data_IF_273960791385
#
_entry.id   IF_273960791385
#
_cell.length_a   1.000
_cell.length_b   1.000
_cell.length_c   1.000
_cell.angle_alpha   90.00
_cell.angle_beta   90.00
_cell.angle_gamma   90.00
#
_symmetry.space_group_name_H-M   'P 1'
#
loop_
_entity.id
_entity.type
_entity.pdbx_description
1 polymer ?
#
# COMPACT_ATOMS: atom_id res chain seq x y z
N UNK A 1 5.56 0.24 -17.64
CA UNK A 1 5.50 1.61 -16.78
C UNK A 1 6.56 1.35 -15.60
N UNK A 2 7.82 1.92 -15.30
CA UNK A 2 8.41 1.75 -14.28
C UNK A 2 7.31 1.99 -12.61
N UNK A 3 7.78 0.76 -12.65
CA UNK A 3 7.42 0.31 -10.17
C UNK A 3 7.01 1.61 -10.02
N UNK A 4 5.92 1.72 -9.83
CA UNK A 4 5.62 2.95 -8.43
C UNK A 4 5.73 2.47 -7.18
N UNK A 5 6.21 3.25 -6.24
CA UNK A 5 5.87 3.30 -4.73
C UNK A 5 5.15 4.20 -4.31
N UNK A 6 3.95 3.30 -3.70
CA UNK A 6 3.39 4.92 -2.61
C UNK A 6 3.34 4.20 -1.03
N UNK A 7 3.51 5.50 -0.91
CA UNK A 7 3.74 5.93 0.67
C UNK A 7 2.01 6.28 1.23
N UNK A 8 1.75 5.15 1.70
CA UNK A 8 0.09 5.62 2.62
C UNK A 8 0.59 6.05 4.00
N UNK A 9 0.10 7.17 4.04
CA UNK A 9 0.20 7.65 5.49
C UNK A 9 -1.42 8.55 5.77
N UNK A 10 -1.46 8.59 7.53
CA UNK A 10 -2.41 9.16 7.85
C UNK A 10 -2.21 10.20 8.76
N UNK A 11 -2.32 11.93 8.22
CA UNK A 11 -1.49 12.59 8.96
C UNK A 11 -1.84 12.87 10.31
N UNK A 12 -3.17 12.66 10.66
CA UNK A 12 -3.39 13.30 12.35
C UNK A 12 -2.43 12.38 12.77
N UNK A 13 -1.68 11.50 12.23
CA UNK A 13 -0.69 10.76 13.36
C UNK A 13 0.98 10.84 13.05
N UNK A 14 1.05 11.26 12.22
CA UNK A 14 2.47 12.17 11.59
C UNK A 14 2.83 13.47 12.50
N UNK A 15 4.05 13.55 13.35
CA UNK A 15 4.43 15.00 13.57
C UNK A 15 3.40 15.18 14.39
N UNK A 16 2.84 16.18 15.16
CA UNK A 16 1.72 17.02 15.82
C UNK A 16 0.64 16.81 15.16
N UNK A 17 0.23 16.15 13.73
CA UNK A 17 -1.21 15.88 13.55
C UNK A 17 -1.31 17.28 12.42
N UNK A 18 -0.94 17.82 12.16
CA UNK A 18 -0.75 19.21 11.09
C UNK A 18 -0.19 18.62 9.60
N UNK A 19 -1.04 19.51 8.95
CA UNK A 19 -0.46 19.65 7.41
C UNK A 19 1.15 19.95 7.45
N UNK A 20 1.28 20.76 8.04
CA UNK A 20 2.73 21.94 8.14
C UNK A 20 3.97 20.48 8.78
N UNK A 21 3.26 19.74 9.13
CA UNK A 21 4.45 18.64 9.69
C UNK A 21 4.62 17.88 8.69
N UNK A 22 4.20 17.67 7.48
CA UNK A 22 4.99 17.12 6.33
C UNK A 22 5.90 18.26 5.69
N UNK A 23 6.90 19.10 6.27
CA UNK A 23 7.69 19.66 6.17
C UNK A 23 8.95 19.14 4.70
N UNK A 24 9.88 20.05 4.67
CA UNK A 24 11.40 19.68 3.67
C UNK A 24 12.13 18.03 4.61
N UNK A 25 12.09 18.61 5.91
CA UNK A 25 12.95 16.85 6.33
C UNK A 25 11.86 15.92 6.32
N UNK A 26 10.78 15.98 6.32
CA UNK A 26 9.50 14.88 6.11
C UNK A 26 9.64 13.98 5.36
N UNK A 27 9.44 15.53 4.12
CA UNK A 27 9.47 14.65 2.19
C UNK A 27 10.84 14.51 1.33
N UNK A 28 11.93 15.21 2.26
CA UNK A 28 13.29 14.77 1.99
C UNK A 28 13.02 13.40 2.52
N UNK A 29 12.82 12.42 3.59
CA UNK A 29 12.91 11.32 4.26
C UNK A 29 12.48 9.87 3.13
N UNK A 30 11.46 10.53 2.71
CA UNK A 30 10.46 9.71 1.20
C UNK A 30 11.39 10.09 0.16
N UNK A 31 11.96 10.52 -0.23
CA UNK A 31 12.88 10.99 -1.04
C UNK A 31 13.86 9.43 -0.92
N UNK A 32 14.24 9.38 -0.10
CA UNK A 32 15.31 8.42 0.68
C UNK A 32 14.70 7.11 0.10
N UNK A 33 13.64 6.66 0.63
CA UNK A 33 12.71 5.37 0.29
C UNK A 33 12.39 5.36 -1.43
N UNK A 34 12.57 6.44 -2.53
CA UNK A 34 12.17 6.03 -3.51
C UNK A 34 11.06 6.30 -4.08
N UNK A 35 9.83 6.93 -2.61
CA UNK A 35 8.40 7.30 -3.26
C UNK A 35 8.02 8.06 -4.83
N UNK A 36 6.95 7.60 -5.28
CA UNK A 36 6.54 8.17 -6.38
C UNK A 36 5.11 8.96 -5.71
N UNK A 37 4.38 8.37 -4.71
CA UNK A 37 3.61 9.07 -4.73
C UNK A 37 2.87 9.21 -3.21
N UNK A 38 2.20 9.73 -2.62
CA UNK A 38 2.04 10.11 -1.22
C UNK A 38 0.67 9.97 -1.30
N UNK A 39 0.27 8.81 -0.43
CA UNK A 39 -1.42 8.75 -0.37
C UNK A 39 -1.64 9.32 0.92
N UNK A 40 -2.21 10.70 1.23
CA UNK A 40 -2.99 11.29 2.59
C UNK A 40 -4.51 11.03 3.01
N UNK A 41 -4.27 9.95 3.79
CA UNK A 41 -5.70 9.01 4.41
C UNK A 41 -6.08 10.12 4.88
N UNK A 42 -7.05 9.93 5.07
CA UNK A 42 -8.26 10.97 6.03
C UNK A 42 -8.10 12.60 5.49
N UNK A 43 -7.93 13.19 4.52
CA UNK A 43 -7.93 14.59 4.28
C UNK A 43 -9.40 14.62 4.36
N UNK A 44 -10.11 14.49 3.24
CA UNK A 44 -11.48 14.97 3.57
C UNK A 44 -12.42 14.86 5.27
N UNK A 45 -13.24 16.55 5.10
CA UNK A 45 -13.64 16.10 6.12
C UNK A 45 -14.79 14.82 6.64
N UNK A 46 -14.21 14.59 7.51
CA UNK A 46 -15.36 13.29 8.39
C UNK A 46 -15.52 14.02 9.97
N UNK A 47 -16.95 13.24 10.22
CA UNK A 47 -17.94 13.44 11.17
C UNK A 47 -16.46 13.18 12.83
N UNK A 48 -17.04 14.00 13.34
CA UNK A 48 -16.44 14.18 14.36
C UNK A 48 -17.26 14.78 15.59
N UNK A 49 -16.86 14.13 17.44
CA UNK A 49 -17.67 14.31 18.39
C UNK A 49 -19.33 14.38 18.12
N UNK A 50 -19.71 13.65 17.48
CA UNK A 50 -21.15 13.08 17.59
C UNK A 50 -21.54 11.93 18.42
N UNK A 51 -22.80 11.47 18.61
CA UNK A 51 -23.25 10.28 19.38
C UNK A 51 -23.37 9.04 18.02
N UNK A 52 -23.30 8.97 17.05
CA UNK A 52 -23.10 8.11 16.07
C UNK A 52 -21.69 7.67 15.53
N UNK A 53 -20.70 8.67 16.46
CA UNK A 53 -19.05 8.58 15.84
C UNK A 53 -18.41 7.39 16.04
N UNK A 54 -17.69 6.41 15.36
CA UNK A 54 -16.77 5.54 16.21
C UNK A 54 -15.40 6.15 16.91
N UNK A 55 -15.01 6.05 17.68
CA UNK A 55 -13.54 6.69 18.13
C UNK A 55 -13.72 7.82 18.60
N UNK A 56 -12.19 8.65 18.53
CA UNK A 56 -12.04 9.97 18.87
C UNK A 56 -10.75 10.43 17.85
N UNK A 57 -10.92 10.61 17.04
CA UNK A 57 -11.46 12.19 16.55
C UNK A 57 -12.58 10.92 15.86
N UNK A 58 -12.33 10.25 15.34
CA UNK A 58 -13.40 9.15 14.59
C UNK A 58 -13.09 9.00 13.16
N UNK A 59 -14.13 8.03 12.40
CA UNK A 59 -13.38 7.14 11.15
C UNK A 59 -13.17 8.56 9.68
N UNK A 60 -12.19 8.11 9.47
CA UNK A 60 -11.55 9.15 8.11
C UNK A 60 -12.81 8.69 7.10
N UNK A 61 -13.44 7.75 7.22
CA UNK A 61 -14.01 7.26 6.36
C UNK A 61 -16.10 7.50 6.30
N UNK A 62 -16.15 8.27 7.36
CA UNK A 62 -17.22 9.02 7.67
C UNK A 62 -17.69 10.75 7.26
N UNK A 63 -17.79 10.42 5.94
CA UNK A 63 -17.85 12.04 5.53
C UNK A 63 -18.85 12.64 5.74
N UNK A 64 -18.80 13.88 6.44
CA UNK A 64 -19.09 15.06 6.80
C UNK A 64 -19.68 16.03 5.30
N UNK A 65 -18.93 16.55 4.65
CA UNK A 65 -18.45 17.51 3.72
C UNK A 65 -16.98 16.91 2.99
N UNK A 66 -17.37 16.94 1.61
CA UNK A 66 -16.35 16.19 0.53
C UNK A 66 -15.41 17.52 0.13
N UNK A 67 -16.08 18.37 0.20
CA UNK A 67 -15.64 20.10 -0.26
C UNK A 67 -14.30 20.83 1.02
N UNK A 68 -14.29 20.27 2.07
CA UNK A 68 -13.13 20.87 3.44
C UNK A 68 -12.68 19.77 3.92
N UNK A 69 -11.45 19.95 4.73
CA UNK A 69 -10.76 19.15 5.40
C UNK A 69 -10.95 19.38 6.64
N UNK A 70 -10.62 18.55 7.62
CA UNK A 70 -10.99 18.35 9.09
C UNK A 70 -9.89 19.57 9.95
N UNK A 71 -11.22 20.40 10.67
CA UNK A 71 -9.92 21.63 11.07
C UNK A 71 -8.48 21.31 11.85
N UNK A 72 -8.53 20.11 12.19
CA UNK A 72 -7.91 19.83 13.86
C UNK A 72 -6.17 19.89 12.51
N UNK A 73 -6.16 19.22 11.46
CA UNK A 73 -5.02 18.76 10.50
C UNK A 73 -4.29 20.47 10.29
N UNK A 74 -4.85 21.54 10.41
CA UNK A 74 -4.30 22.91 10.23
C UNK A 74 -3.68 23.13 11.13
N UNK A 75 -3.12 23.97 11.29
CA UNK A 75 -2.45 25.22 11.88
C UNK A 75 -3.55 26.59 12.30
N UNK A 76 -4.01 26.67 11.59
CA UNK A 76 -5.47 27.85 11.66
C UNK A 76 -6.22 27.11 11.27
N UNK A 77 -7.49 27.12 11.58
CA UNK A 77 -8.58 25.88 11.66
C UNK A 77 -9.24 26.57 10.33
N UNK A 78 -9.60 28.42 10.48
CA UNK A 78 -9.63 28.91 9.13
C UNK A 78 -8.97 28.90 8.39
N UNK A 79 -8.03 28.50 8.02
CA UNK A 79 -6.87 28.53 6.56
C UNK A 79 -7.02 26.71 6.32
N UNK A 80 -7.93 26.31 6.97
CA UNK A 80 -7.62 24.45 6.32
C UNK A 80 -7.49 24.47 5.43
N UNK A 81 -8.20 24.56 4.30
CA UNK A 81 -8.02 24.22 3.07
C UNK A 81 -7.12 24.90 2.21
N UNK A 82 -5.96 26.19 2.77
CA UNK A 82 -5.17 26.62 2.08
C UNK A 82 -4.12 26.11 2.90
N UNK A 83 -4.05 25.99 3.97
CA UNK A 83 -3.07 24.73 4.43
C UNK A 83 -3.05 23.63 3.40
N UNK A 84 -3.66 22.85 3.20
CA UNK A 84 -3.80 21.75 2.76
C UNK A 84 -3.41 21.80 1.21
N UNK A 85 -4.09 23.07 0.64
CA UNK A 85 -3.30 23.93 -1.16
C UNK A 85 -1.74 23.85 -0.62
N UNK A 86 -1.39 24.18 0.31
CA UNK A 86 0.18 24.65 0.72
C UNK A 86 1.07 22.90 1.09
N UNK A 87 0.75 22.25 1.41
CA UNK A 87 0.78 20.87 0.90
C UNK A 87 1.27 20.00 0.32
N UNK A 88 0.09 20.37 -0.83
CA UNK A 88 0.05 19.96 -1.90
C UNK A 88 1.17 20.25 -2.62
N UNK A 89 0.85 21.78 -2.71
CA UNK A 89 2.23 22.62 -3.67
C UNK A 89 3.62 21.78 -2.82
N UNK A 90 4.14 21.79 -1.55
CA UNK A 90 5.06 21.34 -0.66
C UNK A 90 5.67 19.75 -1.39
N UNK A 91 4.75 18.98 -1.47
CA UNK A 91 4.66 17.46 -1.77
C UNK A 91 4.94 17.52 -3.72
N UNK A 92 4.28 18.45 -4.07
CA UNK A 92 4.91 18.19 -5.69
C UNK A 92 5.82 18.88 -5.79
N UNK A 93 6.63 20.41 -5.46
CA UNK A 93 7.76 20.59 -5.30
C UNK A 93 8.96 20.01 -4.80
N UNK A 94 8.65 18.59 -3.79
CA UNK A 94 9.58 17.17 -3.86
C UNK A 94 9.67 16.32 -4.99
N UNK A 95 8.57 16.35 -5.88
CA UNK A 95 8.78 15.77 -6.87
C UNK A 95 7.81 13.95 -6.71
N UNK A 96 6.97 14.71 -5.48
CA UNK A 96 5.84 13.64 -5.33
C UNK A 96 4.75 13.75 -6.00
N UNK A 97 3.93 13.15 -6.52
CA UNK A 97 2.19 12.85 -6.44
C UNK A 97 1.58 12.74 -5.43
N UNK A 98 0.17 13.41 -5.52
CA UNK A 98 -0.54 12.96 -4.18
C UNK A 98 -1.85 11.92 -4.45
N UNK A 99 -2.65 11.19 -3.51
CA UNK A 99 -3.38 10.83 -3.61
C UNK A 99 -4.36 11.08 -2.10
N UNK A 100 -5.81 10.84 -2.92
CA UNK A 100 -6.52 11.00 -1.07
C UNK A 100 -7.31 10.01 -1.42
N UNK A 101 -8.30 9.67 -0.54
CA UNK A 101 -9.76 8.87 -0.30
C UNK A 101 -10.74 9.81 -1.26
N UNK A 102 -10.93 8.64 -1.39
CA UNK A 102 -12.84 9.02 -2.24
C UNK A 102 -13.74 7.65 -2.21
N UNK A 103 -14.59 7.78 -1.24
CA UNK A 103 -15.34 6.92 -0.43
C UNK A 103 -16.47 7.12 -1.58
N UNK A 104 -16.76 6.19 -2.63
CA UNK A 104 -18.35 6.08 -3.41
C UNK A 104 -19.45 5.75 -2.83
N UNK A 105 -19.20 4.98 -1.97
CA UNK A 105 -20.06 4.16 -1.07
C UNK A 105 -21.13 4.65 0.32
N UNK A 106 -20.73 5.43 0.68
CA UNK A 106 -21.36 6.24 1.69
C UNK A 106 -21.06 7.36 2.60
N UNK A 107 -21.78 8.02 3.07
CA UNK A 107 -21.42 9.43 3.33
C UNK A 107 -21.81 9.13 5.45
N UNK A 108 -21.22 10.50 6.40
CA UNK A 108 -21.83 10.36 7.36
C UNK A 108 -23.36 10.34 7.77
N UNK A 109 -23.71 9.81 8.37
CA UNK A 109 -25.52 10.72 8.91
C UNK A 109 -25.75 11.47 8.67
N UNK A 110 -24.98 12.54 9.48
CA UNK A 110 -24.56 14.42 9.51
C UNK A 110 -24.36 15.09 7.83
N UNK A 111 -24.12 14.30 6.65
CA UNK A 111 -23.59 14.62 5.65
C UNK A 111 -24.45 15.84 4.97
N UNK A 112 -24.29 17.04 4.44
CA UNK A 112 -25.06 18.25 4.28
C UNK A 112 -24.98 18.64 2.56
N UNK A 113 -24.16 17.72 2.08
CA UNK A 113 -24.65 18.39 0.59
C UNK A 113 -25.86 17.48 0.44
N UNK A 114 -25.74 17.27 -1.35
CA UNK A 114 -26.73 17.03 -2.85
C UNK A 114 -26.72 15.56 -2.76
N UNK A 115 -25.79 14.82 -1.89
CA UNK A 115 -26.23 13.02 -2.12
C UNK A 115 -26.96 12.71 -1.07
N UNK A 116 -27.93 11.79 -2.47
CA UNK A 116 -29.16 10.95 -2.03
C UNK A 116 -28.39 9.91 -1.62
N UNK A 117 -29.08 9.59 0.22
CA UNK A 117 -28.68 8.30 0.88
C UNK A 117 -30.16 7.72 1.04
N UNK A 118 -29.81 6.42 1.60
CA UNK A 118 -30.64 5.86 2.60
C UNK A 118 -30.54 5.93 4.25
N UNK A 119 -30.96 5.42 5.07
CA UNK A 119 -31.01 5.82 6.11
C UNK A 119 -30.29 4.12 7.27
N UNK A 120 -29.95 3.72 5.96
CA UNK A 120 -29.18 2.29 6.61
C UNK A 120 -27.50 2.14 5.92
N UNK A 121 -27.25 1.62 6.94
CA UNK A 121 -25.46 1.06 6.82
C UNK A 121 -25.10 -0.38 6.10
N UNK A 122 -23.89 -0.34 5.05
CA UNK A 122 -23.44 -1.52 5.18
C UNK A 122 -22.60 -2.02 6.41
N UNK A 123 -22.78 -3.89 6.87
CA UNK A 123 -22.48 -4.08 7.32
C UNK A 123 -22.82 -3.49 9.23
N UNK A 124 -21.64 -3.79 9.61
CA UNK A 124 -21.66 -2.71 11.16
C UNK A 124 -21.16 -1.34 11.35
N UNK A 125 -21.18 -0.52 10.08
CA UNK A 125 -20.79 0.60 10.17
C UNK A 125 -21.35 1.53 10.34
N UNK A 126 -21.81 2.01 11.42
CA UNK A 126 -23.37 2.74 12.27
C UNK A 126 -22.99 4.19 12.21
N UNK A 127 -21.77 4.44 11.58
CA UNK A 127 -21.30 5.78 11.65
C UNK A 127 -21.41 6.26 10.24
N UNK A 128 -22.38 5.68 9.22
CA UNK A 128 -22.22 5.90 7.80
C UNK A 128 -23.67 5.66 7.34
N UNK A 129 -23.69 5.83 5.85
CA UNK A 129 -25.08 6.08 5.17
C UNK A 129 -24.89 5.83 4.32
N UNK A 130 -25.64 4.46 3.80
CA UNK A 130 -25.27 4.19 1.93
C UNK A 130 -25.89 5.66 1.20
N UNK A 131 -25.10 5.77 -0.34
CA UNK A 131 -25.13 6.19 -1.07
C UNK A 131 -26.48 5.46 -2.38
N UNK A 132 -27.30 6.49 -2.11
CA UNK A 132 -28.39 5.98 -3.18
C UNK A 132 -28.00 6.49 -4.72
N UNK A 133 -27.39 5.30 -5.14
CA UNK A 133 -26.74 5.53 -6.83
C UNK A 133 -28.07 5.35 -7.93
N UNK A 134 -28.85 4.80 -7.60
CA UNK A 134 -30.26 5.48 -8.41
C UNK A 134 -30.10 7.17 -8.39
N UNK A 135 -29.95 7.86 -7.75
CA UNK A 135 -30.50 9.11 -7.86
C UNK A 135 -29.38 10.04 -8.68
N UNK A 136 -30.10 10.82 -9.62
CA UNK A 136 -29.07 11.45 -10.91
C UNK A 136 -28.26 12.61 -9.93
N UNK A 137 -29.03 12.91 -8.93
CA UNK A 137 -28.40 14.05 -7.44
C UNK A 137 -27.17 13.18 -7.63
N UNK A 138 -27.13 12.39 -6.39
CA UNK A 138 -25.60 11.85 -6.38
C UNK A 138 -24.41 11.29 -7.25
N UNK A 139 -25.17 10.76 -8.79
CA UNK A 139 -24.09 11.08 -9.61
C UNK A 139 -23.44 12.11 -9.73
N UNK A 140 -24.03 13.19 -9.94
CA UNK A 140 -23.76 14.44 -10.48
C UNK A 140 -22.94 15.10 -9.10
N UNK A 141 -23.81 15.05 -7.96
CA UNK A 141 -22.18 15.48 -6.98
C UNK A 141 -21.25 14.43 -6.63
N UNK A 142 -21.22 13.56 -7.02
CA UNK A 142 -19.76 12.54 -6.72
C UNK A 142 -18.63 12.92 -8.11
N UNK A 143 -19.27 13.08 -9.17
CA UNK A 143 -18.34 13.87 -10.49
C UNK A 143 -18.17 15.22 -9.71
N UNK A 144 -18.87 15.83 -9.62
CA UNK A 144 -18.19 17.69 -9.06
C UNK A 144 -17.06 16.99 -7.74
N UNK A 145 -17.32 16.23 -7.11
CA UNK A 145 -16.12 15.70 -5.52
C UNK A 145 -14.98 15.80 -6.43
N UNK A 146 -15.25 14.83 -7.52
CA UNK A 146 -13.65 14.73 -8.04
C UNK A 146 -13.24 15.67 -9.03
N UNK A 147 -13.61 16.21 -9.69
CA UNK A 147 -13.11 17.38 -10.24
C UNK A 147 -12.84 18.73 -8.92
N UNK A 148 -13.45 18.43 -7.78
CA UNK A 148 -13.24 19.80 -7.06
C UNK A 148 -11.76 19.32 -6.69
N UNK A 149 -11.75 18.29 -6.53
CA UNK A 149 -9.91 17.72 -5.64
C UNK A 149 -9.31 17.66 -6.73
N UNK A 150 -9.32 17.48 -7.96
CA UNK A 150 -8.57 17.03 -9.35
C UNK A 150 -8.06 18.46 -9.29
N UNK A 151 -9.16 19.43 -9.61
CA UNK A 151 -8.79 20.76 -10.06
C UNK A 151 -7.67 21.95 -9.12
N UNK A 152 -7.79 21.38 -7.37
CA UNK A 152 -6.90 21.61 -6.35
C UNK A 152 -5.41 20.74 -6.55
N UNK A 153 -5.42 20.27 -7.84
CA UNK A 153 -4.09 19.46 -7.19
C UNK A 153 -3.76 18.20 -7.31
N UNK A 154 -4.95 17.71 -7.01
CA UNK A 154 -4.81 15.90 -6.33
C UNK A 154 -4.38 15.32 -7.62
N UNK A 155 -3.20 14.31 -7.95
CA UNK A 155 -3.18 13.39 -8.69
C UNK A 155 -3.85 12.20 -9.03
N UNK A 156 -4.44 11.82 -8.01
CA UNK A 156 -5.57 10.52 -7.92
C UNK A 156 -6.43 10.14 -6.70
N UNK A 157 -6.85 9.36 -6.73
CA UNK A 157 -7.95 8.74 -5.57
C UNK A 157 -7.88 7.23 -5.47
N UNK A 158 -7.38 6.87 -4.04
CA UNK A 158 -7.95 5.37 -3.61
C UNK A 158 -9.52 5.38 -3.16
N UNK A 159 -9.81 4.67 -4.07
CA UNK A 159 -11.66 4.16 -4.00
C UNK A 159 -11.83 3.48 -3.44
N UNK A 160 -12.54 3.71 -2.00
CA UNK A 160 -13.10 2.95 -0.92
C UNK A 160 -14.04 1.80 -1.45
N UNK A 161 -13.99 0.79 -1.25
CA UNK A 161 -15.56 -0.25 -1.20
C UNK A 161 -16.01 -0.26 -2.53
N UNK A 162 -15.39 -0.35 -4.06
CA UNK A 162 -15.72 0.16 -5.15
C UNK A 162 -16.52 -1.49 -5.55
N UNK A 163 -16.81 -2.51 -4.84
CA UNK A 163 -17.71 -3.74 -5.31
C UNK A 163 -18.92 -3.17 -4.91
N UNK A 164 -19.65 -2.29 -3.58
CA UNK A 164 -20.73 -1.99 -3.15
C UNK A 164 -20.97 -0.66 -4.12
N UNK A 165 -20.78 -0.67 -5.16
CA UNK A 165 -20.97 0.47 -5.63
C UNK A 165 -21.54 0.18 -7.43
N UNK A 166 -22.37 0.41 -7.49
CA UNK A 166 -22.63 0.17 -9.63
C UNK A 166 -21.34 0.22 -10.53
N UNK A 167 -21.20 -0.33 -11.35
CA UNK A 167 -19.99 -0.71 -11.95
C UNK A 167 -19.87 0.53 -13.39
N UNK A 168 -20.96 0.17 -13.46
CA UNK A 168 -21.76 1.48 -14.68
C UNK A 168 -21.17 2.77 -14.50
N UNK A 169 -21.78 3.19 -12.90
CA UNK A 169 -21.32 4.26 -12.21
C UNK A 169 -20.28 4.91 -12.15
N UNK A 170 -19.29 3.60 -11.68
CA UNK A 170 -18.05 4.43 -11.01
C UNK A 170 -17.22 4.67 -12.56
N UNK A 171 -17.71 3.61 -14.04
CA UNK A 171 -16.70 3.49 -15.08
C UNK A 171 -17.48 5.27 -15.53
N UNK A 172 -18.55 5.33 -15.63
CA UNK A 172 -19.33 7.19 -16.54
C UNK A 172 -18.67 8.16 -15.21
N UNK A 173 -18.58 7.73 -14.03
CA UNK A 173 -17.18 9.29 -13.36
C UNK A 173 -15.99 8.81 -13.84
N UNK A 174 -15.28 7.68 -14.20
CA UNK A 174 -13.97 7.68 -14.19
C UNK A 174 -13.21 8.19 -15.79
N UNK A 175 -14.90 8.25 -16.30
CA UNK A 175 -14.11 8.23 -17.90
C UNK A 175 -14.85 9.83 -18.11
N UNK A 176 -15.25 10.56 -17.59
CA UNK A 176 -15.91 11.78 -17.37
C UNK A 176 -14.53 13.01 -16.64
N UNK A 177 -14.16 12.70 -15.98
CA UNK A 177 -12.55 13.23 -14.82
C UNK A 177 -11.92 13.24 -15.35
N UNK A 178 -11.11 11.74 -16.05
CA UNK A 178 -10.33 11.60 -17.02
C UNK A 178 -10.07 12.08 -18.60
N UNK A 179 -11.58 12.53 -19.05
CA UNK A 179 -11.71 13.41 -20.21
C UNK A 179 -10.96 14.82 -19.63
N UNK A 180 -11.60 15.29 -18.81
CA UNK A 180 -11.10 16.84 -17.96
C UNK A 180 -9.47 16.94 -17.21
N UNK A 181 -9.11 15.60 -16.90
CA UNK A 181 -7.61 15.73 -16.12
C UNK A 181 -7.29 14.28 -16.48
N UNK A 182 -6.82 14.19 -17.54
CA UNK A 182 -5.91 12.98 -18.22
C UNK A 182 -5.16 11.79 -17.14
N UNK A 183 -4.58 12.63 -16.98
CA UNK A 183 -3.54 12.24 -15.75
C UNK A 183 -3.77 11.46 -14.66
N UNK A 184 -4.93 11.53 -14.04
CA UNK A 184 -5.49 11.29 -12.61
C UNK A 184 -5.20 9.21 -12.88
N UNK A 185 -4.91 9.44 -11.32
CA UNK A 185 -4.66 7.70 -11.45
C UNK A 185 -6.15 7.34 -10.55
N UNK A 186 -6.80 6.37 -10.59
CA UNK A 186 -7.55 6.04 -9.86
C UNK A 186 -7.31 4.17 -9.44
N UNK A 187 -6.96 4.31 -7.63
CA UNK A 187 -6.84 3.13 -7.16
C UNK A 187 -8.33 1.98 -6.48
N UNK A 188 -7.95 1.03 -6.71
CA UNK A 188 -9.73 0.53 -6.51
C UNK A 188 -9.36 -0.60 -5.01
N UNK A 189 -10.49 -0.45 -4.31
CA UNK A 189 -10.21 -1.68 -2.93
C UNK A 189 -11.23 -2.79 -4.00
N UNK A 190 -10.62 -3.52 -4.00
CA UNK A 190 -11.49 -5.33 -4.43
C UNK A 190 -10.83 -6.00 -4.13
N UNK A 191 -11.79 -6.81 -3.38
CA UNK A 191 -11.58 -8.41 -2.47
C UNK A 191 -11.53 -9.33 -3.38
N UNK A 192 -13.01 -9.15 -4.19
CA UNK A 192 -13.54 -10.29 -5.17
C UNK A 192 -12.08 -10.44 -6.42
N UNK A 193 -11.35 -11.64 -6.10
CA UNK A 193 -10.51 -11.90 -7.25
C UNK A 193 -11.15 -11.77 -8.24
N UNK A 194 -12.29 -12.63 -8.71
CA UNK A 194 -13.03 -12.71 -10.44
C UNK A 194 -13.37 -11.65 -10.66
N UNK A 195 -13.53 -10.24 -9.94
CA UNK A 195 -13.50 -9.33 -10.41
C UNK A 195 -12.61 -8.04 -10.89
N UNK A 196 -11.48 -8.90 -10.69
CA UNK A 196 -10.14 -8.09 -10.62
C UNK A 196 -10.01 -7.32 -11.94
N UNK A 197 -9.72 -8.14 -13.06
CA UNK A 197 -10.20 -7.68 -15.00
C UNK A 197 -11.53 -7.22 -15.16
N UNK A 198 -12.64 -7.20 -14.91
CA UNK A 198 -13.85 -5.97 -14.69
C UNK A 198 -13.44 -4.91 -14.59
N UNK A 199 -12.95 -4.95 -13.08
CA UNK A 199 -12.61 -3.32 -12.78
C UNK A 199 -11.30 -2.42 -13.02
N UNK A 200 -10.36 -3.28 -13.69
CA UNK A 200 -9.36 -2.90 -14.29
C UNK A 200 -9.64 -2.30 -15.73
N UNK A 201 -10.32 -3.35 -16.72
CA UNK A 201 -10.56 -3.56 -18.00
C UNK A 201 -11.58 -2.59 -18.61
N UNK A 202 -12.73 -2.83 -18.01
CA UNK A 202 -14.16 -2.28 -18.26
C UNK A 202 -14.35 -0.93 -17.35
N UNK A 203 -14.08 -1.25 -15.74
CA UNK A 203 -14.47 0.38 -15.17
C UNK A 203 -13.72 1.55 -15.09
N UNK A 204 -12.48 0.93 -15.59
CA UNK A 204 -11.26 1.68 -15.92
C UNK A 204 -10.25 2.23 -14.84
N UNK A 205 -10.09 1.53 -13.56
CA UNK A 205 -8.94 1.85 -12.72
C UNK A 205 -7.80 0.95 -13.13
N UNK A 206 -7.00 1.94 -12.65
CA UNK A 206 -5.45 1.87 -13.34
C UNK A 206 -5.01 1.07 -12.44
N UNK A 207 -5.16 1.14 -11.27
CA UNK A 207 -4.08 -0.01 -10.35
C UNK A 207 -5.74 -0.53 -9.41
N UNK A 208 -5.58 -1.99 -8.48
CA UNK A 208 -6.44 -2.49 -7.55
C UNK A 208 -5.28 -3.07 -6.50
N UNK A 209 -5.95 -3.33 -5.35
CA UNK A 209 -5.19 -3.75 -4.15
C UNK A 209 -5.05 -5.85 -4.55
N UNK A 210 -4.05 -6.09 -4.40
CA UNK A 210 -3.80 -7.63 -4.61
C UNK A 210 -4.21 -8.15 -2.89
N UNK A 211 -5.30 -7.46 -2.26
CA UNK A 211 -5.69 -7.95 -1.01
C UNK A 211 -6.00 -9.65 -0.86
N UNK A 212 -6.84 -10.34 -1.56
CA UNK A 212 -7.20 -11.34 -1.74
C UNK A 212 -6.47 -12.21 -2.26
N UNK A 213 -5.39 -11.76 -2.70
CA UNK A 213 -4.31 -12.65 -3.89
C UNK A 213 -3.18 -12.72 -2.64
N UNK A 214 -1.83 -11.49 -3.15
CA UNK A 214 -0.98 -12.22 -2.57
C UNK A 214 -0.84 -11.68 -1.13
N UNK A 215 -1.60 -10.44 -0.54
CA UNK A 215 -1.24 -9.87 0.69
C UNK A 215 -2.17 -11.49 1.51
N UNK A 216 -3.06 -11.77 1.26
CA UNK A 216 -3.78 -13.20 1.82
C UNK A 216 -2.79 -14.21 2.02
N UNK A 217 -2.01 -14.49 0.58
CA UNK A 217 -1.59 -15.65 0.45
C UNK A 217 0.19 -15.50 1.36
N UNK A 218 0.96 -14.32 1.52
CA UNK A 218 1.83 -13.99 2.23
C UNK A 218 1.40 -14.40 3.92
N UNK A 219 0.23 -13.62 4.34
CA UNK A 219 -0.46 -13.86 5.83
C UNK A 219 -0.57 -15.00 6.09
N UNK A 220 -0.89 -15.97 5.17
CA UNK A 220 -1.05 -17.86 5.44
C UNK A 220 -0.09 -18.27 5.60
N UNK A 221 0.85 -17.92 4.53
CA UNK A 221 2.16 -18.25 4.49
C UNK A 221 3.18 -17.81 5.88
N UNK A 222 2.85 -17.00 6.44
CA UNK A 222 3.62 -16.10 7.65
C UNK A 222 3.07 -17.02 8.59
N UNK A 223 1.44 -16.94 8.86
CA UNK A 223 0.46 -16.93 9.80
C UNK A 223 0.05 -17.98 10.36
N UNK A 224 -0.52 -19.28 9.30
CA UNK A 224 -1.26 -19.90 9.10
C UNK A 224 -0.58 -21.51 8.74
N UNK A 225 0.74 -21.62 8.87
CA UNK A 225 1.31 -22.79 7.94
C UNK A 225 0.80 -22.80 6.55
N UNK A 226 0.93 -22.17 6.12
CA UNK A 226 0.79 -22.63 4.38
C UNK A 226 1.85 -22.74 3.60
N UNK A 227 2.33 -23.50 2.74
CA UNK A 227 3.13 -23.39 2.27
C UNK A 227 3.64 -22.18 0.98
N UNK A 228 5.16 -22.59 1.22
CA UNK A 228 5.61 -21.06 0.12
C UNK A 228 4.98 -21.40 -0.89
N UNK A 229 5.17 -22.75 -1.68
CA UNK A 229 4.53 -22.90 -2.92
C UNK A 229 3.08 -21.85 -3.23
N UNK A 230 2.17 -21.76 -2.50
CA UNK A 230 1.10 -21.32 -2.83
C UNK A 230 1.12 -19.49 -3.74
N UNK A 231 2.79 -18.95 -3.16
CA UNK A 231 3.19 -17.78 -3.59
C UNK A 231 2.92 -17.97 -5.16
N UNK A 232 3.63 -18.89 -5.68
CA UNK A 232 3.70 -19.46 -7.55
C UNK A 232 2.11 -19.46 -8.02
N UNK A 233 1.19 -19.84 -6.81
CA UNK A 233 0.12 -20.12 -8.09
C UNK A 233 -0.78 -18.22 -7.75
N UNK A 234 -0.55 -17.63 -7.04
CA UNK A 234 -1.15 -16.22 -7.20
C UNK A 234 -0.21 -15.28 -7.96
N UNK A 235 1.36 -15.65 -8.14
CA UNK A 235 1.71 -15.32 -9.22
C UNK A 235 1.51 -15.75 -10.80
N UNK A 236 1.32 -17.15 -10.81
CA UNK A 236 0.54 -17.33 -12.18
C UNK A 236 -0.99 -17.09 -12.33
N UNK A 237 -1.72 -17.17 -11.39
CA UNK A 237 -2.99 -16.47 -11.73
C UNK A 237 -3.16 -15.09 -11.88
N UNK A 238 -2.00 -14.01 -11.25
CA UNK A 238 -1.86 -12.64 -11.62
C UNK A 238 -2.01 -12.49 -13.33
N UNK A 239 -1.00 -13.24 -14.14
CA UNK A 239 -0.91 -13.43 -15.35
C UNK A 239 -0.01 -11.89 -15.78
N UNK A 240 -1.56 -11.42 -16.73
CA UNK A 240 -1.12 -10.09 -17.29
C UNK A 240 -1.36 -9.04 -16.70
N UNK A 241 -2.24 -9.42 -15.06
CA UNK A 241 -2.64 -8.09 -14.35
C UNK A 241 -1.55 -7.83 -13.64
N UNK A 242 -0.44 -8.79 -13.58
CA UNK A 242 0.40 -7.94 -12.52
C UNK A 242 1.10 -6.92 -12.40
N UNK A 243 1.32 -5.56 -13.94
CA UNK A 243 1.23 -4.71 -13.70
C UNK A 243 0.16 -3.48 -12.76
N UNK A 244 -0.84 -3.65 -12.99
CA UNK A 244 -1.89 -3.26 -12.52
C UNK A 244 -2.69 -3.75 -11.17
N UNK A 245 -1.48 -4.10 -10.51
CA UNK A 245 -2.30 -4.55 -9.15
C UNK A 245 -1.31 -3.86 -8.47
N UNK A 246 -1.31 -3.11 -7.19
CA UNK A 246 -0.57 -2.97 -6.03
C UNK A 246 -0.23 -3.57 -4.95
N UNK A 247 0.89 -4.31 -4.71
CA UNK A 247 1.33 -5.10 -3.60
C UNK A 247 1.17 -4.16 -2.06
N UNK A 248 0.91 -4.94 -0.81
CA UNK A 248 1.34 -4.42 0.35
C UNK A 248 1.42 -5.60 1.10
N UNK A 249 1.91 -5.18 2.62
CA UNK A 249 1.92 -5.94 3.62
C UNK A 249 1.36 -5.64 4.90
N UNK A 250 1.20 -4.16 5.09
CA UNK A 250 0.04 -2.97 5.64
C UNK A 250 -0.41 -2.52 5.01
N UNK A 251 -1.59 -1.63 5.63
CA UNK A 251 -2.40 -0.66 5.45
C UNK A 251 -3.33 -0.26 6.58
N UNK A 252 -4.05 0.60 6.58
CA UNK A 252 -5.09 1.36 7.60
C UNK A 252 -5.85 -0.22 8.08
N UNK A 253 -6.41 -0.98 6.86
CA UNK A 253 -7.22 -1.52 7.77
C UNK A 253 -6.68 -3.23 8.30
N UNK A 254 -5.27 -3.64 7.91
CA UNK A 254 -4.80 -5.20 8.64
C UNK A 254 -3.88 -4.16 9.58
N UNK A 255 -3.51 -5.70 10.33
CA UNK A 255 -2.38 -5.33 11.50
C UNK A 255 -1.38 -5.24 10.69
N UNK A 256 -0.07 -4.88 11.89
CA UNK A 256 1.01 -4.34 11.33
C UNK A 256 1.91 -5.75 11.35
N UNK A 257 2.79 -5.97 10.84
CA UNK A 257 3.79 -7.25 10.70
C UNK A 257 4.56 -7.18 12.29
N UNK A 258 4.60 -5.86 12.79
CA UNK A 258 5.42 -6.17 13.90
C UNK A 258 4.32 -6.72 15.15
N UNK A 259 3.07 -6.49 14.91
CA UNK A 259 2.04 -6.90 15.79
C UNK A 259 2.00 -8.06 16.16
N UNK A 260 1.07 -8.87 17.59
CA UNK A 260 1.47 -10.13 18.14
C UNK A 260 0.31 -10.72 17.13
N UNK A 261 -0.54 -10.42 16.35
CA UNK A 261 -1.48 -10.52 15.33
C UNK A 261 -1.08 -10.80 14.29
N UNK A 262 0.01 -10.76 14.31
CA UNK A 262 0.98 -10.91 12.34
C UNK A 262 2.49 -11.65 13.02
N UNK A 263 3.31 -11.16 12.61
CA UNK A 263 4.53 -11.95 13.15
C UNK A 263 5.25 -11.73 14.46
N UNK A 264 4.95 -10.61 15.29
CA UNK A 264 5.29 -10.27 16.97
C UNK A 264 6.77 -9.86 16.45
N UNK A 265 7.58 -9.55 15.46
CA UNK A 265 8.33 -8.49 15.11
C UNK A 265 8.82 -8.45 13.74
N UNK A 266 8.79 -6.87 13.38
CA UNK A 266 8.41 -6.56 12.16
C UNK A 266 10.23 -6.85 11.15
N UNK A 267 10.99 -7.12 12.13
CA UNK A 267 12.49 -7.85 11.16
C UNK A 267 11.49 -9.02 10.62
N UNK A 268 11.07 -10.02 10.98
CA UNK A 268 10.56 -10.90 10.46
C UNK A 268 9.41 -10.79 8.99
N UNK A 269 9.35 -9.57 8.87
CA UNK A 269 8.55 -9.00 7.74
C UNK A 269 10.14 -8.96 6.01
N UNK A 270 11.06 -9.42 6.44
CA UNK A 270 11.61 -9.00 5.60
C UNK A 270 11.21 -10.42 3.90
N UNK A 271 11.45 -11.34 4.51
CA UNK A 271 11.16 -12.35 3.76
C UNK A 271 9.57 -12.07 2.24
N UNK A 272 8.46 -11.87 3.51
CA UNK A 272 7.03 -11.66 3.05
C UNK A 272 7.48 -9.74 1.92
N UNK A 273 8.04 -8.69 3.18
CA UNK A 273 8.43 -7.86 2.21
C UNK A 273 9.17 -8.08 0.52
N UNK A 274 10.41 -9.14 0.19
CA UNK A 274 10.77 -9.38 -0.54
C UNK A 274 9.76 -10.13 -1.75
N UNK A 275 9.10 -10.58 -1.23
CA UNK A 275 8.00 -11.59 -2.22
C UNK A 275 7.19 -10.29 -2.65
N UNK A 276 6.76 -9.57 -1.64
CA UNK A 276 5.37 -8.63 -2.13
C UNK A 276 6.06 -7.11 -2.81
N UNK A 277 7.45 -7.00 -2.54
CA UNK A 277 7.90 -5.77 -3.82
C UNK A 277 8.61 -6.20 -5.05
N UNK A 278 9.13 -6.99 -4.71
CA UNK A 278 10.40 -8.02 -6.12
C UNK A 278 9.55 -8.84 -7.08
N UNK A 279 9.14 -9.86 -6.45
CA UNK A 279 8.48 -11.06 -7.04
C UNK A 279 7.70 -10.86 -8.31
N UNK A 280 7.03 -9.09 -9.19
CA UNK A 280 6.74 -9.26 -10.29
C UNK A 280 6.69 -7.57 -10.68
N UNK A 281 6.26 -7.01 -11.52
CA UNK A 281 5.90 -5.80 -11.93
C UNK A 281 4.89 -5.00 -11.37
N UNK A 282 4.32 -5.85 -10.45
CA UNK A 282 3.10 -5.16 -9.75
C UNK A 282 3.40 -3.50 -8.90
N UNK A 283 3.16 -2.57 -8.84
CA UNK A 283 3.02 -1.30 -7.94
C UNK A 283 3.36 -1.62 -6.90
N UNK A 284 3.79 -1.42 -5.94
CA UNK A 284 4.08 -1.29 -4.02
C UNK A 284 3.71 -0.32 -3.30
N UNK A 285 2.51 -0.70 -2.27
CA UNK A 285 1.92 0.40 -1.24
C UNK A 285 2.79 0.21 -0.17
N UNK A 286 3.76 0.85 0.82
CA UNK A 286 4.14 1.20 1.89
C UNK A 286 3.42 1.92 3.20
N UNK A 287 2.61 1.42 3.98
CA UNK A 287 2.23 1.80 5.04
C UNK A 287 3.28 2.80 6.25
N UNK A 288 3.09 4.02 6.26
CA UNK A 288 3.80 4.65 6.99
C UNK A 288 4.00 3.78 9.02
N UNK A 289 5.70 4.18 8.88
CA UNK A 289 5.89 3.43 10.23
C UNK A 289 6.47 1.66 9.77
N UNK A 290 6.12 1.22 9.19
CA UNK A 290 6.32 -0.08 8.42
C UNK A 290 7.37 -0.05 7.97
N UNK A 291 8.29 0.61 7.93
CA UNK A 291 9.97 0.62 7.59
C UNK A 291 10.68 0.54 8.90
N UNK A 292 10.31 1.20 9.87
CA UNK A 292 11.20 1.16 11.35
C UNK A 292 10.30 0.54 11.94
N UNK A 293 9.42 -0.64 11.95
CA UNK A 293 8.73 -1.62 12.26
C UNK A 293 7.90 -0.79 13.53
N UNK A 294 6.57 -0.32 13.15
CA UNK A 294 5.40 0.06 14.26
C UNK A 294 4.88 -1.22 14.15
N UNK A 295 4.63 -1.41 15.52
CA UNK A 295 3.87 -2.59 15.75
C UNK A 295 2.28 -2.29 16.42
N UNK A 296 1.70 -1.73 16.00
CA UNK A 296 0.37 -1.05 16.52
C UNK A 296 -0.04 -1.94 17.91
N UNK A 297 0.87 -1.62 18.12
CA UNK A 297 0.63 -2.43 20.11
C UNK A 297 0.02 -1.09 20.81
N UNK A 298 -0.38 -0.43 20.31
CA UNK A 298 -1.87 0.92 21.32
C UNK A 298 -2.88 0.68 20.40
N UNK A 299 -2.73 -0.30 19.37
CA UNK A 299 -4.23 -0.57 19.03
C UNK A 299 -4.74 -2.03 19.36
N UNK A 300 -6.23 -2.00 19.67
CA UNK A 300 -6.75 -3.47 20.55
C UNK A 300 -6.23 -4.71 19.69
N UNK A 301 -6.31 -4.39 18.07
CA UNK A 301 -6.13 -5.69 17.40
C UNK A 301 -4.82 -5.49 16.66
N UNK A 302 -3.96 -5.05 16.85
CA UNK A 302 -2.70 -5.14 15.87
C UNK A 302 -2.69 -4.00 14.61
N UNK A 303 -3.45 -3.11 14.53
CA UNK A 303 -4.06 -2.35 13.84
C UNK A 303 -3.15 -0.52 14.31
N UNK A 304 -2.99 0.18 13.40
CA UNK A 304 -2.62 1.46 14.03
C UNK A 304 -4.33 2.09 13.67
N UNK A 305 -4.92 2.71 14.72
CA UNK A 305 -6.24 3.01 14.80
C UNK A 305 -6.58 4.09 14.17
N UNK A 306 -7.23 4.04 13.16
CA UNK A 306 -7.79 4.78 12.19
C UNK A 306 -8.83 5.77 12.87
N UNK A 307 -9.69 5.16 13.96
CA UNK A 307 -10.85 5.72 14.68
C UNK A 307 -10.08 6.95 15.80
N UNK A 308 -8.80 6.23 16.54
CA UNK A 308 -8.85 7.05 17.43
C UNK A 308 -7.69 8.15 17.41
N UNK A 309 -7.10 9.06 18.51
CA UNK A 309 -6.09 9.12 18.59
C UNK A 309 -5.58 8.58 19.28
N UNK A 310 -4.02 8.30 18.48
CA UNK A 310 -2.90 7.51 18.99
C UNK A 310 -1.63 8.01 18.82
N UNK A 311 -0.52 7.34 19.58
CA UNK A 311 0.38 8.25 19.72
C UNK A 311 1.93 6.64 19.53
N UNK A 312 1.73 6.47 18.18
CA UNK A 312 2.71 5.24 17.85
C UNK A 312 4.11 5.54 17.67
N UNK A 313 4.65 4.88 18.71
CA UNK A 313 6.02 4.95 18.91
C UNK A 313 7.34 5.22 18.33
N UNK A 314 7.24 4.14 17.40
CA UNK A 314 8.17 4.33 16.29
C UNK A 314 7.95 5.43 15.69
N UNK A 315 6.77 5.42 15.08
CA UNK A 315 6.44 7.32 14.03
C UNK A 315 6.82 8.32 14.71
N UNK A 316 6.65 8.43 16.18
CA UNK A 316 7.06 9.42 16.81
C UNK A 316 8.32 10.40 16.64
N UNK A 317 9.02 8.53 17.16
CA UNK A 317 10.63 8.18 17.61
C UNK A 317 11.34 8.39 15.94
N UNK A 318 10.44 7.94 14.66
CA UNK A 318 11.07 8.70 13.61
C UNK A 318 10.84 10.16 13.02
N UNK A 319 9.74 11.04 13.65
CA UNK A 319 9.44 11.89 12.78
C UNK A 319 10.52 13.04 13.86
N UNK A 320 10.77 12.40 15.62
CA UNK A 320 11.86 13.42 16.46
C UNK A 320 13.21 13.18 15.46
N UNK A 321 13.45 11.87 15.20
CA UNK A 321 15.00 11.70 14.53
C UNK A 321 15.24 12.47 13.29
N UNK A 322 13.73 12.73 12.38
CA UNK A 322 14.00 13.58 11.40
C UNK A 322 14.44 15.25 11.48
N UNK A 323 13.84 15.54 12.65
CA UNK A 323 14.28 16.81 13.34
C UNK A 323 14.95 17.29 14.47
N UNK A 324 16.37 16.75 14.73
CA UNK A 324 17.23 16.94 15.33
C UNK A 324 17.33 16.48 16.46
N UNK A 325 15.70 15.47 16.66
CA UNK A 325 16.10 14.55 17.94
C UNK A 325 16.91 13.44 18.07
N UNK A 326 16.45 12.20 18.97
CA UNK A 326 17.39 11.43 19.07
C UNK A 326 17.47 10.38 18.11
N UNK A 327 18.23 9.76 17.54
CA UNK A 327 18.92 8.90 16.22
C UNK A 327 17.97 7.70 16.27
N UNK A 328 16.93 7.07 15.71
CA UNK A 328 16.59 6.03 15.83
C UNK A 328 17.28 4.53 16.76
N UNK A 329 16.90 3.74 17.32
CA UNK A 329 17.09 2.57 17.86
C UNK A 329 17.87 1.72 16.89
N UNK A 330 18.59 1.19 17.32
CA UNK A 330 19.50 0.61 16.40
C UNK A 330 19.05 -0.94 14.97
N UNK A 331 18.26 -1.64 15.61
CA UNK A 331 17.26 -2.11 15.51
C UNK A 331 16.19 -1.69 14.14
N UNK A 332 15.60 -0.50 14.73
CA UNK A 332 14.88 0.19 13.81
C UNK A 332 15.69 1.01 12.32
N UNK A 333 16.50 1.37 12.82
CA UNK A 333 17.86 2.34 11.51
C UNK A 333 18.49 1.03 10.70
N UNK A 334 18.74 -0.52 11.29
CA UNK A 334 19.01 -1.45 10.59
C UNK A 334 17.28 -1.81 9.33
N UNK A 335 16.36 -2.14 10.08
CA UNK A 335 15.29 -2.49 9.22
C UNK A 335 14.99 -1.37 8.37
N UNK A 336 15.07 -0.04 8.70
CA UNK A 336 14.82 1.20 7.90
C UNK A 336 16.27 1.06 6.63
N UNK A 337 17.37 0.56 6.86
CA UNK A 337 18.14 0.66 6.05
C UNK A 337 17.55 -0.85 4.62
N UNK A 338 17.24 -2.36 5.45
CA UNK A 338 17.03 -3.08 5.04
C UNK A 338 15.43 -2.59 3.81
N UNK A 339 14.64 -1.70 4.14
CA UNK A 339 13.79 -1.27 3.21
C UNK A 339 14.23 -0.61 2.04
N UNK A 340 15.09 0.58 2.42
CA UNK A 340 16.10 1.28 1.10
C UNK A 340 16.49 0.60 0.26
N UNK A 341 17.49 -1.02 1.11
CA UNK A 341 18.04 -1.01 -0.38
C UNK A 341 17.09 -2.18 -1.21
N UNK A 342 16.28 -2.41 -0.16
CA UNK A 342 14.89 -3.10 -1.41
C UNK A 342 13.99 -2.15 -2.43
N UNK A 343 13.82 -1.13 -1.46
CA UNK A 343 13.26 0.18 -2.23
C UNK A 343 13.98 0.35 -3.83
N UNK A 344 15.20 0.55 -3.60
CA UNK A 344 16.14 0.88 -4.31
C UNK A 344 16.54 -0.09 -5.60
N UNK A 345 16.49 -0.99 -5.07
CA UNK A 345 16.51 -2.70 -5.89
C UNK A 345 15.22 -2.41 -6.93
N UNK A 346 14.18 -2.10 -6.38
CA UNK A 346 12.67 -2.31 -6.79
C UNK A 346 12.43 -1.44 -8.06
N UNK A 347 13.43 -0.34 -8.19
CA UNK A 347 13.55 0.26 -9.63
C UNK A 347 14.30 -0.24 -10.32
N UNK A 348 15.33 -1.04 -10.50
CA UNK A 348 15.94 -1.49 -11.33
C UNK A 348 15.53 -2.22 -12.44
N UNK A 349 15.99 -2.06 -13.62
CA UNK A 349 14.79 -2.55 -14.61
C UNK A 349 14.62 -3.81 -14.62
N UNK A 350 15.33 -4.77 -13.80
CA UNK A 350 15.00 -6.33 -13.59
C UNK A 350 13.88 -6.54 -12.96
N UNK A 351 13.42 -5.69 -11.73
CA UNK A 351 12.50 -5.58 -10.78
C UNK A 351 11.19 -5.02 -11.72
N UNK A 352 11.83 -3.36 -11.93
CA UNK A 352 10.28 -3.01 -12.57
C UNK A 352 9.88 -3.33 -13.81
N UNK A 353 10.41 -3.63 -14.66
CA UNK A 353 9.81 -3.87 -16.00
C UNK A 353 10.51 -5.79 -16.57
N UNK A 354 11.59 -6.00 -15.94
CA UNK A 354 12.00 -7.22 -15.96
C UNK A 354 11.15 -8.58 -16.04
N UNK A 355 11.40 -9.58 -16.54
CA UNK A 355 10.94 -10.73 -16.80
C UNK A 355 11.19 -11.85 -15.33
N UNK A 356 9.69 -12.19 -14.53
CA UNK A 356 10.07 -13.17 -13.33
C UNK A 356 10.21 -14.88 -13.95
N UNK A 357 11.29 -15.50 -13.09
CA UNK A 357 11.48 -17.04 -12.86
C UNK A 357 11.42 -17.63 -12.16
N UNK A 358 10.07 -18.06 -11.89
CA UNK A 358 10.16 -19.13 -10.32
C UNK A 358 10.83 -20.38 -10.58
N UNK A 359 11.74 -20.70 -9.07
CA UNK A 359 12.57 -21.80 -8.72
C UNK A 359 12.08 -22.62 -8.02
N UNK A 360 10.68 -22.31 -7.47
CA UNK A 360 10.08 -23.57 -6.57
C UNK A 360 10.11 -25.09 -7.58
N UNK A 361 9.45 -24.85 -8.67
CA UNK A 361 9.04 -26.05 -9.17
C UNK A 361 10.54 -27.20 -9.39
N UNK A 362 11.63 -26.63 -10.12
CA UNK A 362 12.55 -27.10 -10.06
C UNK A 362 13.49 -27.44 -8.97
N UNK A 363 13.57 -26.93 -8.01
CA UNK A 363 14.17 -26.84 -6.49
C UNK A 363 13.55 -27.90 -5.08
N UNK A 364 12.07 -28.65 -5.68
CA UNK A 364 11.85 -29.45 -4.34
C UNK A 364 12.54 -30.47 -4.23
N UNK A 365 13.27 -30.94 -5.17
CA UNK A 365 14.45 -32.43 -5.02
C UNK A 365 15.79 -32.04 -4.47
N UNK A 366 16.27 -30.55 -4.53
CA UNK A 366 17.34 -30.04 -4.35
C UNK A 366 17.27 -30.27 -2.31
N UNK A 367 18.60 -30.72 -2.36
CA UNK A 367 18.95 -30.69 -0.58
C UNK A 367 19.14 -29.65 -0.21
N UNK A 368 18.52 -29.48 1.15
CA UNK A 368 18.25 -27.94 2.09
C UNK A 368 17.26 -27.04 1.33
N UNK A 369 16.64 -27.72 0.14
CA UNK A 369 15.43 -26.30 -0.12
C UNK A 369 13.96 -27.21 0.25
N UNK A 370 13.79 -26.54 1.19
CA UNK A 370 12.18 -27.00 1.58
C UNK A 370 11.10 -26.16 0.52
N UNK A 371 10.37 -26.48 -0.05
CA UNK A 371 9.37 -25.38 -0.37
C UNK A 371 7.99 -24.73 -0.21
N UNK A 372 7.76 -25.47 1.26
CA UNK A 372 7.00 -25.19 2.45
C UNK A 372 7.39 -24.19 3.23
N UNK A 373 8.78 -23.44 3.15
CA UNK A 373 9.34 -22.44 3.78
C UNK A 373 10.27 -21.96 3.19
N UNK A 374 10.74 -22.27 1.94
CA UNK A 374 11.85 -21.71 0.98
C UNK A 374 11.31 -21.06 -0.48
N UNK A 375 11.19 -19.84 -0.36
CA UNK A 375 10.86 -19.13 -1.82
C UNK A 375 11.75 -18.83 -2.50
N UNK A 376 11.65 -18.78 -4.01
CA UNK A 376 13.38 -18.25 -4.81
C UNK A 376 12.84 -18.00 -6.17
N UNK A 377 13.18 -16.87 -6.73
CA UNK A 377 12.96 -16.48 -8.25
C UNK A 377 14.24 -16.25 -8.89
N UNK A 378 14.41 -15.73 -9.60
CA UNK A 378 14.94 -14.83 -10.77
C UNK A 378 14.44 -13.69 -11.34
N UNK A 379 14.54 -12.35 -10.78
CA UNK A 379 14.41 -11.30 -12.20
C UNK A 379 15.02 -11.12 -12.84
N UNK A 380 14.77 -10.99 -14.09
CA UNK A 380 16.02 -10.74 -15.53
C UNK A 380 14.94 -9.72 -16.51
N UNK A 381 16.83 -9.13 -16.78
CA UNK A 381 16.73 -8.46 -18.39
C UNK A 381 17.56 -9.51 -19.39
N UNK A 382 17.71 -8.60 -20.27
CA UNK A 382 19.10 -8.63 -21.34
C UNK A 382 20.26 -8.42 -20.20
N UNK A 383 20.29 -7.55 -19.48
CA UNK A 383 21.45 -6.97 -18.92
C UNK A 383 22.10 -7.38 -17.30
N UNK A 384 21.00 -8.15 -17.13
CA UNK A 384 21.47 -8.45 -15.68
C UNK A 384 20.31 -9.36 -15.25
N UNK A 385 20.53 -10.18 -14.07
CA UNK A 385 19.32 -10.82 -13.35
C UNK A 385 20.00 -11.20 -11.96
N UNK A 386 18.92 -11.29 -11.00
CA UNK A 386 19.02 -11.47 -9.37
C UNK A 386 18.36 -11.93 -9.03
N UNK A 387 18.79 -13.24 -8.47
CA UNK A 387 18.27 -14.29 -7.46
C UNK A 387 18.11 -13.77 -6.53
N UNK A 388 16.50 -14.18 -5.82
CA UNK A 388 15.68 -13.20 -4.67
C UNK A 388 15.63 -14.87 -3.91
N UNK A 389 16.15 -15.32 -2.98
CA UNK A 389 15.77 -16.44 -2.05
C UNK A 389 14.92 -16.31 -0.48
N UNK A 390 14.21 -16.69 -0.67
CA UNK A 390 13.57 -15.85 0.17
C UNK A 390 12.82 -17.57 2.37
N UNK A 391 13.12 -17.17 3.06
CA UNK A 391 13.26 -18.44 3.80
C UNK A 391 12.32 -17.06 5.08
N UNK A 392 10.96 -18.29 4.90
CA UNK A 392 9.83 -18.27 6.08
C UNK A 392 9.85 -19.24 6.73
N UNK A 393 10.86 -19.10 7.78
CA UNK A 393 11.04 -20.18 8.59
C UNK A 393 12.36 -19.45 10.03
N UNK A 394 12.07 -20.30 11.09
CA UNK A 394 12.91 -19.76 12.22
C UNK A 394 14.03 -20.20 12.41
N UNK A 395 14.73 -20.95 11.14
CA UNK A 395 16.09 -21.48 11.29
C UNK A 395 16.77 -21.31 10.24
N UNK A 396 17.90 -20.86 9.93
CA UNK A 396 18.73 -20.33 8.72
C UNK A 396 19.03 -21.38 8.34
N UNK A 397 18.83 -20.81 6.64
CA UNK A 397 18.96 -22.02 5.26
C UNK A 397 20.33 -21.74 4.42
N UNK A 398 20.95 -23.09 4.37
CA UNK A 398 21.81 -22.66 3.42
C UNK A 398 21.42 -23.54 2.19
N UNK A 399 20.77 -22.69 1.42
CA UNK A 399 20.16 -23.39 0.16
C UNK A 399 21.20 -22.89 -1.08
N UNK A 400 20.94 -24.56 -1.59
CA UNK A 400 21.68 -24.59 -3.16
C UNK A 400 20.54 -24.61 -3.72
N UNK A 401 20.45 -23.83 -5.25
CA UNK A 401 19.15 -23.32 -5.89
C UNK A 401 19.60 -23.85 -7.35
N UNK A 402 18.84 -24.38 -7.66
CA UNK A 402 19.46 -25.05 -9.61
C UNK A 402 18.53 -23.70 -10.15
N UNK A 403 19.69 -23.28 -11.50
CA UNK A 403 18.84 -22.43 -12.14
C UNK A 403 18.66 -23.49 -13.28
N UNK A 404 17.38 -23.66 -14.01
CA UNK A 404 17.16 -24.19 -15.02
C UNK A 404 17.60 -24.15 -16.64
N UNK A 405 18.07 -25.15 -17.21
CA UNK A 405 18.46 -25.20 -18.71
C UNK A 405 17.47 -23.68 -19.21
N UNK A 406 16.49 -24.01 -19.43
CA UNK A 406 15.39 -22.55 -20.46
C UNK A 406 15.80 -21.52 -19.24
N UNK A 407 16.32 -21.21 -18.68
CA UNK A 407 16.25 -19.93 -17.98
C UNK A 407 17.95 -19.25 -18.19
N UNK A 408 18.75 -20.04 -18.29
CA UNK A 408 20.21 -20.14 -18.48
C UNK A 408 20.48 -20.10 -20.39
N UNK A 409 19.76 -20.61 -21.26
CA UNK A 409 19.35 -19.77 -22.34
C UNK A 409 19.00 -18.57 -22.74
N UNK A 410 17.80 -18.05 -21.48
CA UNK A 410 17.33 -16.86 -21.86
C UNK A 410 18.44 -15.47 -20.90
N UNK A 411 18.88 -16.36 -19.96
CA UNK A 411 19.90 -15.50 -19.58
C UNK A 411 21.80 -15.88 -19.75
N UNK A 412 22.17 -16.28 -20.84
CA UNK A 412 23.62 -16.88 -20.85
C UNK A 412 24.75 -15.96 -19.85
N UNK A 413 25.18 -17.00 -19.20
CA UNK A 413 26.68 -17.24 -18.09
C UNK A 413 25.84 -17.07 -16.90
N UNK A 414 24.96 -17.37 -16.55
CA UNK A 414 23.94 -18.01 -15.35
C UNK A 414 24.72 -19.32 -14.83
N UNK A 415 24.94 -19.18 -13.54
CA UNK A 415 25.33 -20.53 -12.74
C UNK A 415 24.24 -21.72 -13.39
N UNK A 416 25.10 -22.66 -12.74
CA UNK A 416 24.05 -24.15 -13.21
C UNK A 416 22.80 -24.05 -11.51
N UNK A 417 23.80 -24.08 -10.31
CA UNK A 417 23.60 -23.99 -9.10
C UNK A 417 24.28 -22.63 -8.19
N UNK A 418 23.34 -21.81 -8.19
CA UNK A 418 23.64 -20.57 -6.93
C UNK A 418 23.28 -20.83 -5.29
N UNK A 419 24.10 -20.71 -4.57
CA UNK A 419 24.42 -20.57 -3.27
C UNK A 419 24.03 -19.55 -2.28
N UNK A 420 22.69 -19.95 -1.67
CA UNK A 420 22.43 -18.35 -0.66
C UNK A 420 22.41 -18.76 0.29
N UNK A 421 22.93 -18.27 1.76
CA UNK A 421 22.90 -18.47 2.87
C UNK A 421 21.75 -17.17 3.20
N UNK A 422 20.28 -17.89 4.15
CA UNK A 422 19.61 -16.65 4.28
C UNK A 422 19.09 -17.02 5.80
N UNK A 423 19.30 -16.07 6.21
CA UNK A 423 18.73 -15.89 8.09
C UNK A 423 17.71 -16.45 7.93
N UNK A 424 16.71 -16.53 9.47
CA UNK A 424 15.69 -17.08 9.49
C UNK A 424 14.73 -15.57 9.08
N UNK A 425 13.21 -15.99 8.61
CA UNK A 425 12.66 -14.60 7.89
C UNK A 425 13.16 -14.01 7.28
N UNK A 426 14.27 -13.90 6.44
CA UNK A 426 14.64 -12.82 5.91
C UNK A 426 14.80 -13.51 4.08
N UNK A 427 15.40 -12.28 3.84
CA UNK A 427 15.39 -12.21 2.20
C UNK A 427 17.39 -12.17 1.29
N UNK A 428 18.00 -12.76 0.54
CA UNK A 428 18.71 -12.66 0.30
C UNK A 428 18.85 -12.59 -1.37
N UNK A 429 19.84 -11.44 -1.59
CA UNK A 429 19.27 -10.55 -2.74
C UNK A 429 20.40 -10.99 -3.96
N UNK A 430 20.73 -11.54 -4.70
CA UNK A 430 21.86 -11.34 -5.36
C UNK A 430 22.10 -11.20 -7.10
N UNK A 431 22.83 -10.50 -7.42
CA UNK A 431 23.25 -10.12 -8.74
C UNK A 431 23.77 -11.60 -9.20
N UNK A 432 23.09 -12.23 -10.36
CA UNK A 432 23.73 -12.82 -10.61
C UNK A 432 24.19 -13.08 -11.94
N UNK A 433 24.58 -11.93 -12.44
CA UNK A 433 24.54 -11.50 -14.01
C UNK A 433 24.33 -10.10 -13.87
#
# INVERSE_FOLDING_TARGET
MSKKIIYQALPRLWGRGKFSDWDEASLRYLQTLGVDYVWYTGVPRHATGKPFVKGNPGSPYAITDWRDVNPYLAEDPARRLAEFDELLARTHAAGFKVLIDYIPNHVAPDYQGPICRFDWCDGDWTDTCKNDWSAAGTRAEMLDILRFWASRGVDGFRCDMVELVPADALQALIAAVKADFPDLIFVAEVYQKDNYRRYLDEVGFDLLYDKSGLYDTLRAVCCSGATARSITWNWQWLADLQPRVLNFLENHDEQRLGSPEFLGDARRGLAPLACSLLLNTAQFMLYFGQEVGEDGIEGADGRTSIFNWSDPPELRELYASLHGGPALAPDEAALLERYRAMLSLAKRPAFAEGGTWDLVYCNGDMPRFDPDRHFAFVRYTEQEAWLVACNFSDRPAALRIRLPRELRDRCPRLPEIASAYVKPWDARLLRIR
#
